data_IF_166509697086
#
_entry.id   IF_166509697086
#
_cell.length_a   1.000
_cell.length_b   1.000
_cell.length_c   1.000
_cell.angle_alpha   90.00
_cell.angle_beta   90.00
_cell.angle_gamma   90.00
#
_symmetry.space_group_name_H-M   'P 1'
#
loop_
_entity.id
_entity.type
_entity.pdbx_description
1 polymer ?
#
# COMPACT_ATOMS: atom_id res chain seq x y z
N UNK A 1 -4.57 -42.91 -51.17
CA UNK A 1 -3.87 -41.56 -50.78
C UNK A 1 -4.70 -40.15 -49.82
N UNK A 2 -4.84 -41.10 -49.04
CA UNK A 2 -6.12 -40.52 -47.99
C UNK A 2 -5.75 -41.17 -46.74
N UNK A 3 -4.03 -40.65 -46.04
CA UNK A 3 -3.67 -41.17 -44.43
C UNK A 3 -2.90 -39.64 -44.07
N UNK A 4 -2.84 -39.00 -44.59
CA UNK A 4 -1.77 -37.48 -44.25
C UNK A 4 -2.50 -36.03 -43.95
N UNK A 5 -3.80 -36.26 -44.02
CA UNK A 5 -4.41 -35.26 -43.33
C UNK A 5 -5.05 -34.76 -42.40
N UNK A 6 -5.07 -35.80 -41.25
CA UNK A 6 -5.55 -36.09 -39.62
C UNK A 6 -4.86 -35.66 -38.75
N UNK A 7 -3.18 -35.71 -39.26
CA UNK A 7 -1.56 -35.23 -38.36
C UNK A 7 -1.47 -33.90 -37.86
N UNK A 8 -2.33 -33.22 -39.34
CA UNK A 8 -1.94 -32.07 -39.22
C UNK A 8 -2.58 -30.92 -38.34
N UNK A 9 -3.90 -30.69 -38.29
CA UNK A 9 -4.61 -30.38 -37.80
C UNK A 9 -4.38 -30.69 -36.12
N UNK A 10 -4.26 -31.22 -35.48
CA UNK A 10 -3.96 -31.50 -34.07
C UNK A 10 -2.72 -30.73 -33.40
N UNK A 11 -1.37 -30.87 -35.00
CA UNK A 11 -0.43 -29.84 -34.28
C UNK A 11 -0.61 -28.57 -34.32
N UNK A 12 -1.32 -27.58 -35.08
CA UNK A 12 -2.16 -26.84 -35.83
C UNK A 12 -2.79 -26.18 -34.14
N UNK A 13 -3.38 -26.43 -33.42
CA UNK A 13 -4.14 -26.73 -32.27
C UNK A 13 -3.81 -26.28 -31.43
N UNK A 14 -3.01 -27.55 -31.22
CA UNK A 14 -2.09 -27.61 -30.02
C UNK A 14 -1.11 -26.24 -29.97
N UNK A 15 -0.54 -25.57 -31.14
CA UNK A 15 0.32 -25.12 -30.89
C UNK A 15 0.35 -23.32 -31.15
N UNK A 16 -1.47 -23.08 -31.27
CA UNK A 16 -2.11 -22.30 -31.25
C UNK A 16 -2.49 -22.25 -29.69
N UNK A 17 -2.89 -23.21 -28.84
CA UNK A 17 -3.31 -23.06 -27.55
C UNK A 17 -2.02 -22.71 -26.79
N UNK A 18 -0.96 -23.41 -27.38
CA UNK A 18 0.08 -23.44 -26.48
C UNK A 18 0.88 -21.80 -26.39
N UNK A 19 0.91 -21.68 -27.61
CA UNK A 19 0.66 -19.68 -27.73
C UNK A 19 0.67 -18.68 -27.45
N UNK A 20 -1.04 -19.28 -27.36
CA UNK A 20 -1.91 -18.16 -26.88
C UNK A 20 -1.40 -18.13 -25.24
N UNK A 21 -1.43 -19.60 -24.58
CA UNK A 21 -0.88 -19.80 -22.82
C UNK A 21 0.29 -19.44 -22.65
N UNK A 22 1.53 -19.05 -24.08
CA UNK A 22 2.42 -18.37 -23.36
C UNK A 22 2.48 -16.82 -23.49
N UNK A 23 1.71 -16.16 -24.68
CA UNK A 23 1.33 -14.68 -24.43
C UNK A 23 0.45 -14.18 -22.83
N UNK A 24 -0.44 -15.00 -22.41
CA UNK A 24 -1.38 -14.89 -21.12
C UNK A 24 -0.39 -14.98 -20.27
N UNK A 25 0.58 -15.89 -20.14
CA UNK A 25 1.64 -15.86 -19.21
C UNK A 25 2.91 -14.94 -19.37
N UNK A 26 3.15 -14.37 -20.25
CA UNK A 26 4.53 -13.34 -20.74
C UNK A 26 3.50 -12.09 -19.99
N UNK A 27 2.47 -11.48 -20.79
CA UNK A 27 1.61 -10.75 -19.90
C UNK A 27 1.35 -10.74 -18.64
N UNK A 28 1.37 -11.54 -18.14
CA UNK A 28 0.90 -11.95 -16.63
C UNK A 28 2.07 -11.67 -15.42
N UNK A 29 3.65 -12.17 -16.04
CA UNK A 29 4.77 -11.77 -15.49
C UNK A 29 5.13 -9.92 -15.35
N UNK A 30 5.10 -9.70 -16.77
CA UNK A 30 5.38 -8.52 -17.17
C UNK A 30 4.36 -7.38 -16.16
N UNK A 31 3.16 -7.64 -16.06
CA UNK A 31 2.37 -7.13 -15.27
C UNK A 31 2.86 -7.12 -13.55
N UNK A 32 3.16 -8.51 -13.37
CA UNK A 32 3.73 -8.46 -11.83
C UNK A 32 5.07 -7.69 -11.56
N UNK A 33 6.18 -7.79 -12.39
CA UNK A 33 7.32 -7.22 -13.07
C UNK A 33 6.97 -5.64 -12.56
N UNK A 34 5.89 -5.00 -13.52
CA UNK A 34 5.87 -3.33 -13.39
C UNK A 34 5.57 -3.30 -11.88
N UNK A 35 4.59 -4.43 -11.13
CA UNK A 35 4.13 -3.75 -9.80
C UNK A 35 5.07 -3.66 -8.88
N UNK A 36 5.99 -4.78 -8.53
CA UNK A 36 6.96 -5.31 -8.14
C UNK A 36 7.96 -4.09 -8.12
N UNK A 37 8.32 -3.46 -9.50
CA UNK A 37 9.30 -2.29 -9.07
C UNK A 37 8.83 -0.96 -8.83
N UNK A 38 7.10 -0.92 -8.94
CA UNK A 38 6.98 0.12 -8.27
C UNK A 38 6.63 0.15 -6.86
N UNK A 39 6.31 -0.91 -6.26
CA UNK A 39 5.92 -1.23 -5.01
C UNK A 39 7.01 -0.93 -3.85
N UNK A 40 8.18 -1.39 -3.75
CA UNK A 40 9.61 -1.87 -3.46
C UNK A 40 9.45 0.14 -3.16
N UNK A 41 10.10 0.80 -4.11
CA UNK A 41 10.06 2.39 -3.45
C UNK A 41 8.72 2.88 -2.93
N UNK A 42 7.94 2.60 -3.46
CA UNK A 42 6.82 3.14 -2.77
C UNK A 42 6.30 2.67 -0.98
N UNK A 43 6.52 1.34 -1.18
CA UNK A 43 6.38 0.81 0.25
C UNK A 43 7.51 1.58 1.49
N UNK A 44 8.79 1.48 1.00
CA UNK A 44 9.62 2.89 1.37
C UNK A 44 8.92 3.44 1.64
N UNK A 45 8.59 4.57 0.99
CA UNK A 45 8.27 5.51 1.33
C UNK A 45 7.22 5.95 2.16
N UNK A 46 6.05 4.84 2.16
CA UNK A 46 4.91 4.78 3.11
C UNK A 46 5.84 4.54 4.74
N UNK A 47 6.68 3.83 4.87
CA UNK A 47 7.59 3.50 6.29
C UNK A 47 7.92 4.75 6.36
N UNK A 48 8.98 5.48 5.32
CA UNK A 48 9.18 6.51 6.20
C UNK A 48 7.94 7.68 6.32
N UNK A 49 7.49 8.06 5.96
CA UNK A 49 5.55 8.78 6.36
C UNK A 49 4.91 8.49 7.28
N UNK A 50 4.67 7.14 7.93
CA UNK A 50 4.20 6.60 8.82
C UNK A 50 5.31 6.45 10.04
N UNK A 51 6.49 6.87 9.78
CA UNK A 51 7.30 6.64 10.90
C UNK A 51 8.48 7.90 10.78
N UNK A 52 7.60 9.00 10.56
CA UNK A 52 8.34 10.50 10.70
C UNK A 52 8.97 11.09 11.74
N UNK A 53 8.55 10.15 12.52
CA UNK A 53 9.03 10.86 14.34
C UNK A 53 10.00 10.51 14.12
N UNK A 54 11.28 11.64 14.74
CA UNK A 54 13.24 11.22 14.88
C UNK A 54 13.18 9.94 15.85
N UNK A 55 12.67 9.59 16.52
CA UNK A 55 12.93 8.65 17.92
C UNK A 55 12.63 7.20 16.75
N UNK A 56 12.24 7.09 15.66
CA UNK A 56 12.46 5.97 14.77
C UNK A 56 13.39 5.80 13.75
N UNK A 57 14.34 6.73 14.00
CA UNK A 57 15.52 7.11 12.82
C UNK A 57 16.69 6.31 13.03
N UNK A 58 16.55 5.57 14.13
CA UNK A 58 17.62 4.49 14.22
C UNK A 58 17.37 2.84 13.73
N UNK A 59 15.31 3.08 13.82
CA UNK A 59 14.98 1.68 13.24
C UNK A 59 14.55 1.56 11.83
N UNK A 60 14.85 2.57 11.46
CA UNK A 60 14.31 2.72 9.82
C UNK A 60 14.20 1.39 9.09
N UNK A 61 15.49 1.03 9.09
CA UNK A 61 15.99 -0.42 8.38
C UNK A 61 15.32 -1.66 8.57
N UNK A 62 14.89 -1.72 9.86
CA UNK A 62 13.94 -2.93 10.81
C UNK A 62 12.62 -2.49 10.61
N UNK A 63 11.63 -1.33 10.64
CA UNK A 63 10.58 -1.02 10.35
C UNK A 63 10.03 -0.81 8.72
N UNK A 64 10.88 -0.04 7.83
CA UNK A 64 11.34 -0.52 6.39
C UNK A 64 10.92 -2.45 6.13
N UNK A 65 11.69 -2.89 6.63
CA UNK A 65 11.58 -4.29 5.87
C UNK A 65 10.48 -4.74 7.14
N UNK A 66 10.18 -4.58 7.90
CA UNK A 66 8.49 -5.25 8.69
C UNK A 66 7.17 -4.36 7.62
N UNK A 67 7.10 -2.95 6.95
CA UNK A 67 6.20 -2.76 6.30
C UNK A 67 6.18 -3.42 4.72
N UNK A 68 7.70 -3.58 4.47
CA UNK A 68 7.40 -4.36 2.67
C UNK A 68 6.59 -5.65 3.03
N UNK A 69 7.46 -6.52 3.90
CA UNK A 69 6.64 -7.54 4.31
C UNK A 69 4.97 -7.75 4.72
N UNK A 70 4.83 -6.86 5.31
CA UNK A 70 3.34 -6.60 5.76
C UNK A 70 2.64 -6.08 4.31
N UNK A 71 3.34 -6.34 3.84
CA UNK A 71 2.03 -5.08 2.64
C UNK A 71 2.46 -6.49 1.05
N UNK A 72 3.71 -7.62 1.19
CA UNK A 72 3.56 -8.71 0.78
C UNK A 72 2.70 -9.87 1.08
N UNK A 73 2.52 -9.89 2.52
CA UNK A 73 1.52 -10.69 3.15
C UNK A 73 0.11 -10.46 2.63
N UNK A 74 0.07 -8.48 2.82
CA UNK A 74 -1.47 -8.52 2.28
C UNK A 74 -1.76 -8.71 1.14
N UNK A 75 -1.01 -8.33 -0.22
CA UNK A 75 -1.66 -8.87 -1.11
C UNK A 75 -1.67 -9.78 -1.94
N UNK A 76 -0.70 -11.28 -0.84
CA UNK A 76 -0.81 -12.97 -1.16
C UNK A 76 -1.79 -13.29 -0.24
N UNK A 77 -2.51 -12.54 0.78
CA UNK A 77 -4.11 -12.86 0.92
C UNK A 77 -5.41 -12.49 0.28
N UNK A 78 -5.07 -10.87 -0.54
CA UNK A 78 -5.84 -10.34 -1.26
C UNK A 78 -5.98 -10.86 -2.63
N UNK A 79 -4.96 -12.00 -3.26
CA UNK A 79 -4.96 -12.52 -3.94
C UNK A 79 -6.02 -13.78 -4.10
N UNK A 80 -5.14 -14.37 -3.03
CA UNK A 80 -6.27 -15.65 -2.78
C UNK A 80 -7.45 -15.92 -2.06
N UNK A 81 -8.29 -14.56 -1.58
CA UNK A 81 -9.38 -14.46 -0.93
C UNK A 81 -10.32 -13.58 -1.77
N UNK A 82 -9.64 -12.42 -2.98
CA UNK A 82 -10.58 -11.76 -3.65
C UNK A 82 -11.22 -12.96 -5.17
N UNK A 83 -12.67 -12.16 -5.08
CA UNK A 83 -13.63 -12.87 -6.01
C UNK A 83 -13.20 -12.14 -7.00
N UNK A 84 -12.35 -11.30 -6.98
CA UNK A 84 -12.48 -10.19 -8.24
C UNK A 84 -10.85 -10.69 -9.15
N UNK A 85 -10.86 -11.12 -9.88
CA UNK A 85 -10.02 -12.05 -11.32
C UNK A 85 -8.83 -10.85 -12.01
N UNK A 86 -9.35 -9.38 -11.54
CA UNK A 86 -8.69 -8.47 -12.19
C UNK A 86 -7.90 -7.79 -10.97
N UNK A 87 -8.58 -7.63 -9.55
CA UNK A 87 -8.12 -6.78 -8.92
C UNK A 87 -6.77 -6.83 -8.31
N UNK A 88 -5.94 -6.34 -8.06
CA UNK A 88 -4.69 -6.15 -7.36
C UNK A 88 -4.78 -5.11 -5.86
N UNK A 89 -4.51 -6.37 -5.31
CA UNK A 89 -4.68 -5.44 -3.56
C UNK A 89 -3.54 -4.93 -3.59
N UNK A 90 -3.67 -3.93 -3.13
CA UNK A 90 -2.29 -2.88 -2.96
C UNK A 90 -3.00 -2.22 -1.60
N UNK A 91 -1.45 -1.44 -0.93
CA UNK A 91 -1.68 -0.76 0.19
C UNK A 91 -1.77 0.69 0.19
N UNK A 92 -2.82 1.47 0.42
CA UNK A 92 -3.34 2.53 0.02
C UNK A 92 -2.19 4.05 1.21
N UNK A 93 -2.25 4.50 0.34
CA UNK A 93 -1.66 6.03 0.45
C UNK A 93 -2.87 7.19 1.56
N UNK A 94 -4.26 7.18 1.35
CA UNK A 94 -5.01 7.39 2.23
C UNK A 94 -5.10 7.02 3.54
N UNK A 95 -4.36 5.94 4.25
CA UNK A 95 -3.96 5.18 5.07
C UNK A 95 -3.29 5.69 6.18
N UNK A 96 -2.10 6.19 5.47
CA UNK A 96 -0.91 6.88 5.84
C UNK A 96 -1.16 8.25 6.73
N UNK A 97 -1.97 9.24 6.28
CA UNK A 97 -2.25 10.02 7.06
C UNK A 97 -2.22 9.80 8.62
N UNK A 98 -2.93 8.36 8.73
CA UNK A 98 -3.64 8.48 9.92
C UNK A 98 -2.67 7.38 11.11
N UNK A 99 -1.50 6.34 10.16
CA UNK A 99 -0.96 5.75 11.00
C UNK A 99 0.37 6.55 11.19
N UNK A 100 1.11 7.66 10.64
CA UNK A 100 1.69 8.68 10.86
C UNK A 100 1.49 9.48 11.95
N UNK A 101 0.05 10.10 11.89
CA UNK A 101 -0.64 10.71 13.17
C UNK A 101 -0.62 10.01 14.48
N UNK A 102 -0.96 8.54 14.03
CA UNK A 102 -0.78 7.92 15.91
C UNK A 102 0.45 7.66 16.23
N UNK A 103 1.35 7.48 14.91
CA UNK A 103 2.73 7.03 15.49
C UNK A 103 3.77 7.85 16.05
N UNK A 104 3.38 9.05 15.77
CA UNK A 104 3.84 10.20 16.49
C UNK A 104 2.83 11.39 17.38
N UNK A 105 1.65 10.53 17.56
CA UNK A 105 1.02 10.51 18.86
C UNK A 105 1.27 10.03 20.00
N UNK A 106 1.86 8.60 19.49
CA UNK A 106 2.17 7.80 20.73
C UNK A 106 3.29 8.21 20.72
N UNK A 107 4.60 8.38 20.21
CA UNK A 107 5.74 8.93 20.62
C UNK A 107 6.07 9.99 21.97
N UNK A 108 5.32 11.20 21.26
CA UNK A 108 4.82 12.28 21.76
C UNK A 108 4.16 11.92 23.22
N UNK A 109 3.08 11.01 23.36
CA UNK A 109 2.64 11.05 24.39
C UNK A 109 3.37 9.87 25.81
N UNK A 110 4.22 9.13 24.87
CA UNK A 110 5.43 8.71 26.05
C UNK A 110 6.04 9.35 26.64
N UNK A 111 6.69 10.94 26.43
CA UNK A 111 7.43 11.71 26.58
C UNK A 111 8.83 11.25 26.59
N UNK A 112 9.73 11.72 27.14
CA UNK A 112 11.48 11.51 26.73
C UNK A 112 11.83 10.82 27.59
N UNK A 113 11.24 10.03 28.81
CA UNK A 113 11.87 9.22 29.45
C UNK A 113 11.47 7.85 29.38
N UNK A 114 10.85 7.31 28.24
CA UNK A 114 10.94 5.76 27.56
C UNK A 114 11.68 5.64 26.71
N UNK A 115 12.52 4.72 26.70
CA UNK A 115 13.34 4.30 25.62
C UNK A 115 12.70 4.15 24.23
N UNK A 116 14.01 4.76 23.19
CA UNK A 116 13.55 4.21 21.73
C UNK A 116 12.53 3.26 21.41
N UNK A 117 13.15 1.80 22.19
CA UNK A 117 12.78 0.64 21.71
C UNK A 117 11.28 0.19 22.34
N UNK A 118 11.01 0.54 23.23
CA UNK A 118 9.85 0.48 24.30
C UNK A 118 8.70 0.93 23.38
N UNK A 119 9.12 2.79 22.79
CA UNK A 119 8.34 3.26 22.05
C UNK A 119 7.71 3.08 20.69
N UNK A 120 9.30 2.10 19.92
CA UNK A 120 8.82 1.51 18.47
C UNK A 120 7.85 0.23 18.68
N UNK A 121 8.35 -0.48 19.63
CA UNK A 121 7.37 -1.58 19.99
C UNK A 121 5.69 -1.45 20.56
N UNK A 122 5.69 0.08 21.10
CA UNK A 122 4.45 0.59 21.30
C UNK A 122 3.68 0.62 20.25
N UNK A 123 4.02 1.47 19.51
CA UNK A 123 3.65 2.27 18.37
C UNK A 123 3.45 0.97 17.45
N UNK A 124 4.30 -0.02 16.75
CA UNK A 124 3.69 -1.03 16.20
C UNK A 124 2.61 -1.78 16.89
N UNK A 125 2.70 -2.30 18.17
CA UNK A 125 1.76 -2.95 18.53
C UNK A 125 0.62 -2.10 18.43
N UNK A 126 0.33 -1.06 18.86
CA UNK A 126 -0.99 -0.74 19.25
C UNK A 126 -1.01 0.00 17.75
N UNK A 127 -0.87 0.44 16.45
CA UNK A 127 -0.96 0.32 14.98
C UNK A 127 -1.62 -1.18 14.86
N UNK A 128 -1.06 -1.97 15.06
CA UNK A 128 -1.35 -3.34 14.60
C UNK A 128 -2.36 -3.47 15.31
N UNK A 129 -3.06 -2.90 16.41
CA UNK A 129 -4.05 -3.39 16.92
C UNK A 129 -5.24 -2.64 16.50
N UNK A 130 -5.19 -1.42 16.00
CA UNK A 130 -5.99 -0.54 15.55
C UNK A 130 -6.34 -0.75 13.82
N UNK A 131 -5.09 -0.93 13.10
CA UNK A 131 -5.32 -1.31 11.91
C UNK A 131 -6.43 -2.91 11.93
N UNK A 132 -5.75 -4.08 12.79
CA UNK A 132 -6.58 -5.15 12.52
C UNK A 132 -8.11 -4.92 13.17
N UNK A 133 -8.31 -4.02 14.52
CA UNK A 133 -10.23 -3.43 14.48
C UNK A 133 -10.36 -2.79 13.93
N UNK A 134 -10.07 -2.03 12.76
CA UNK A 134 -10.68 -1.61 11.62
C UNK A 134 -10.76 -2.63 10.65
N UNK A 135 -9.87 -3.58 10.21
CA UNK A 135 -10.40 -4.58 9.47
C UNK A 135 -11.76 -5.30 9.95
N UNK A 136 -11.82 -5.72 11.35
CA UNK A 136 -12.98 -6.49 11.74
C UNK A 136 -14.15 -5.50 11.54
N UNK A 137 -13.84 -4.23 11.79
CA UNK A 137 -14.69 -3.13 11.41
C UNK A 137 -15.48 -3.22 9.98
N UNK A 138 -14.62 -3.22 9.06
CA UNK A 138 -15.10 -3.18 7.22
C UNK A 138 -15.37 -4.37 7.52
N UNK A 139 -14.74 -5.70 7.98
CA UNK A 139 -15.82 -6.89 7.52
C UNK A 139 -17.27 -6.80 7.95
N UNK A 140 -17.46 -6.42 9.13
CA UNK A 140 -18.89 -6.16 10.13
C UNK A 140 -19.56 -5.71 8.60
N UNK A 141 -18.95 -4.20 8.54
CA UNK A 141 -19.70 -3.21 7.91
C UNK A 141 -19.89 -3.94 6.48
N UNK A 142 -19.46 -4.66 5.68
CA UNK A 142 -19.07 -5.39 4.57
C UNK A 142 -19.92 -6.63 4.51
N UNK A 143 -20.33 -7.27 5.69
CA UNK A 143 -21.11 -8.30 5.34
C UNK A 143 -22.68 -7.91 5.66
N UNK A 144 -22.80 -6.74 6.97
CA UNK A 144 -24.21 -5.92 7.14
C UNK A 144 -24.73 -5.22 6.00
N UNK A 145 -24.10 -5.14 4.86
CA UNK A 145 -24.45 -3.93 3.64
C UNK A 145 -24.01 -2.69 3.44
N UNK A 146 -23.59 -2.16 4.59
CA UNK A 146 -23.87 -1.14 5.33
C UNK A 146 -22.58 0.10 4.58
N UNK A 147 -21.57 -0.49 3.38
CA UNK A 147 -21.09 0.32 2.14
C UNK A 147 -22.27 1.13 1.69
N UNK A 148 -23.04 0.52 1.45
CA UNK A 148 -24.11 1.58 0.86
C UNK A 148 -24.21 2.85 2.04
N UNK A 149 -23.82 3.00 2.99
CA UNK A 149 -23.89 4.24 3.50
C UNK A 149 -23.06 5.19 3.14
N UNK A 150 -21.50 4.27 2.92
CA UNK A 150 -20.74 5.55 2.16
C UNK A 150 -21.03 5.90 0.96
N UNK A 151 -21.61 5.34 0.37
CA UNK A 151 -22.26 6.21 -0.75
C UNK A 151 -23.27 7.47 -0.64
N UNK A 152 -23.46 7.87 0.28
CA UNK A 152 -24.67 9.08 0.55
C UNK A 152 -23.75 9.99 0.51
N UNK A 153 -21.98 9.98 0.92
CA UNK A 153 -21.43 10.97 1.00
C UNK A 153 -21.54 11.96 0.09
N UNK A 154 -21.63 13.40 0.14
CA UNK A 154 -21.67 13.79 -0.98
C UNK A 154 -20.38 14.18 -1.88
N UNK A 155 -20.51 14.31 -3.21
CA UNK A 155 -19.42 14.42 -3.92
C UNK A 155 -18.43 15.49 -3.62
N UNK A 156 -18.34 16.71 -3.33
CA UNK A 156 -17.88 17.36 -2.40
C UNK A 156 -16.90 17.39 -1.19
N UNK A 157 -17.36 16.55 -0.34
CA UNK A 157 -16.90 15.84 0.62
C UNK A 157 -15.50 14.52 0.88
N UNK A 158 -15.98 13.75 -0.78
CA UNK A 158 -15.31 12.99 -1.10
C UNK A 158 -13.82 13.55 -1.46
N UNK A 159 -14.58 14.51 -2.36
CA UNK A 159 -13.38 15.79 -3.27
C UNK A 159 -12.66 16.23 -2.44
N UNK A 160 -12.78 16.67 -1.31
CA UNK A 160 -12.08 17.34 -0.57
C UNK A 160 -11.34 17.22 0.48
N UNK A 161 -11.58 15.77 0.86
CA UNK A 161 -10.74 14.57 1.66
C UNK A 161 -9.80 14.01 0.64
N UNK A 162 -9.76 13.79 -0.40
CA UNK A 162 -9.16 13.04 -1.96
C UNK A 162 -8.08 14.34 -2.14
N UNK A 163 -8.33 15.23 -1.85
CA UNK A 163 -7.15 17.02 -2.22
C UNK A 163 -6.70 16.84 -1.00
N UNK A 164 -7.28 16.96 0.05
CA UNK A 164 -6.27 16.96 1.45
C UNK A 164 -5.30 15.71 1.57
N UNK A 165 -5.31 14.64 1.36
CA UNK A 165 -4.55 13.70 0.90
C UNK A 165 -3.53 14.02 -0.23
N UNK A 166 -3.95 14.05 -1.23
CA UNK A 166 -3.13 14.75 -2.35
C UNK A 166 -1.99 15.89 -1.58
N UNK A 167 -2.39 16.57 -1.42
CA UNK A 167 -1.14 17.87 -0.81
C UNK A 167 -0.51 17.12 0.74
N UNK A 168 -0.97 16.28 1.32
CA UNK A 168 -0.44 15.67 2.25
C UNK A 168 0.80 14.16 1.66
N UNK A 169 0.25 13.82 0.63
CA UNK A 169 1.54 12.80 0.30
C UNK A 169 2.79 13.58 -0.73
N UNK A 170 2.38 14.82 -1.03
CA UNK A 170 3.01 16.11 -1.99
C UNK A 170 4.03 16.51 -0.92
N UNK A 171 3.70 17.03 0.31
CA UNK A 171 4.59 17.22 1.38
C UNK A 171 5.42 16.32 1.60
N UNK A 172 4.90 14.92 2.18
CA UNK A 172 5.63 14.06 2.26
C UNK A 172 6.39 13.30 1.70
N UNK A 173 6.67 13.47 0.47
CA UNK A 173 7.21 12.97 -1.23
C UNK A 173 8.13 14.23 -1.17
N UNK A 174 8.04 15.46 -1.27
CA UNK A 174 9.42 16.90 -1.09
C UNK A 174 10.03 16.58 0.22
N UNK A 175 9.32 15.72 1.67
CA UNK A 175 9.99 15.75 2.95
C UNK A 175 11.33 14.56 2.39
N UNK A 176 10.87 14.03 1.67
CA UNK A 176 11.82 12.60 1.43
C UNK A 176 12.77 12.48 0.32
N UNK A 177 12.52 13.13 -0.68
CA UNK A 177 13.19 13.86 -1.71
C UNK A 177 14.41 14.78 -1.40
N UNK A 178 14.25 15.59 -0.44
CA UNK A 178 15.51 16.94 0.62
C UNK A 178 15.80 16.24 1.59
N UNK A 179 14.94 15.17 2.33
CA UNK A 179 15.69 14.84 3.99
C UNK A 179 15.19 16.18 4.77
N UNK A 180 14.11 17.01 4.38
CA UNK A 180 13.85 18.20 5.01
C UNK A 180 12.81 18.27 5.76
N UNK A 181 12.17 18.67 6.63
CA UNK A 181 10.74 18.44 7.55
C UNK A 181 9.69 19.43 6.90
N UNK A 182 9.33 19.10 5.83
CA UNK A 182 8.15 20.20 4.79
C UNK A 182 6.25 19.72 5.14
N UNK A 183 6.16 20.35 6.68
CA UNK A 183 4.82 20.37 6.64
C UNK A 183 3.44 21.19 6.27
N UNK A 184 4.24 22.37 5.84
CA UNK A 184 3.18 23.24 5.80
C UNK A 184 3.47 24.07 4.33
N UNK A 185 3.08 24.82 3.63
CA UNK A 185 3.90 25.57 2.72
C UNK A 185 4.35 26.71 2.66
N UNK A 186 4.58 26.77 3.94
CA UNK A 186 5.78 27.76 4.44
C UNK A 186 7.28 26.95 4.47
N UNK A 187 7.09 25.71 5.00
CA UNK A 187 8.42 25.24 4.81
C UNK A 187 8.84 25.00 3.67
N UNK A 188 7.67 24.56 2.97
CA UNK A 188 7.62 24.17 1.19
C UNK A 188 8.29 25.40 0.54
N UNK A 189 8.06 27.03 0.86
CA UNK A 189 8.66 27.66 0.14
C UNK A 189 10.34 28.07 0.49
N UNK A 190 10.21 27.94 2.09
CA UNK A 190 11.64 27.80 2.77
C UNK A 190 13.07 26.67 2.31
N UNK A 191 11.83 25.54 1.58
CA UNK A 191 13.14 24.63 0.66
C UNK A 191 13.64 25.45 -0.54
N UNK A 192 13.34 26.45 -1.03
CA UNK A 192 13.38 27.21 -2.53
C UNK A 192 14.66 28.47 -1.89
N UNK A 193 14.62 28.81 -0.82
CA UNK A 193 15.83 30.10 -0.79
C UNK A 193 17.04 29.33 0.22
#
# INVERSE_FOLDING_TARGET
MSTRQISNTGKQSSDAFTTYSIAKLANSLLYGVVNAIRAIPTMYGYTVIIFSHPTFGSFMPALSKLVIFSSAVHQVMFTLMSSMPFAIGQVQDAGLIFLSAMATSICNSLGHDVSPEAKVATTIVTIGIATASLGVCLVVMGRFKLAALASYLPMPVIGGYLAFIGIFCLYAGMALSTGLVINDFSSMVHMFN
#
